data_IF_459133859043
#
_entry.id   IF_459133859043
#
_cell.length_a   1.000
_cell.length_b   1.000
_cell.length_c   1.000
_cell.angle_alpha   90.00
_cell.angle_beta   90.00
_cell.angle_gamma   90.00
#
_symmetry.space_group_name_H-M   'P 1'
#
loop_
_entity.id
_entity.type
_entity.pdbx_description
1 polymer ?
#
# COMPACT_ATOMS: atom_id res chain seq x y z
N UNK A 1 1.95 -2.17 0.23
CA UNK A 1 1.30 -0.90 1.05
C UNK A 1 0.30 0.14 0.65
N UNK A 2 0.57 0.06 -0.88
CA UNK A 2 -0.34 0.63 -1.94
C UNK A 2 -1.26 -0.32 -2.22
N UNK A 3 -0.86 -1.46 -2.36
CA UNK A 3 -1.89 -3.01 -3.16
C UNK A 3 -2.53 -3.04 -2.14
N UNK A 4 -2.65 -2.82 -0.96
CA UNK A 4 -4.04 -3.61 -0.36
C UNK A 4 -4.92 -2.16 -0.32
N UNK A 5 -4.82 -1.29 -1.06
CA UNK A 5 -5.86 -0.36 -0.95
C UNK A 5 -6.53 -0.63 -2.54
N UNK A 6 -5.67 -0.72 -3.52
CA UNK A 6 -6.19 -1.03 -4.93
C UNK A 6 -7.07 -2.35 -5.40
N UNK A 7 -8.11 -2.53 -4.35
CA UNK A 7 -8.18 -4.19 -4.12
C UNK A 7 -9.55 -4.43 -3.30
N UNK A 8 -10.19 -3.68 -2.98
CA UNK A 8 -11.44 -3.59 -2.08
C UNK A 8 -12.69 -2.65 -3.04
N UNK A 9 -13.66 -3.66 -3.12
CA UNK A 9 -14.46 -3.41 -4.36
C UNK A 9 -14.61 -2.81 -5.75
N UNK A 10 -14.37 -3.99 -6.78
CA UNK A 10 -15.32 -3.71 -7.76
C UNK A 10 -16.84 -4.75 -7.57
N UNK A 11 -17.62 -3.66 -7.42
CA UNK A 11 -18.83 -4.29 -7.58
C UNK A 11 -19.74 -3.28 -8.15
N UNK A 12 -20.88 -3.43 -9.74
CA UNK A 12 -21.45 -2.16 -9.83
C UNK A 12 -22.39 -2.22 -9.14
N UNK A 13 -21.97 -0.45 -8.17
CA UNK A 13 -22.68 0.15 -8.26
C UNK A 13 -23.68 0.88 -9.34
N UNK A 14 -24.73 1.11 -9.49
CA UNK A 14 -25.55 1.23 -10.83
C UNK A 14 -24.99 2.90 -10.42
N UNK A 15 -24.42 3.44 -11.66
CA UNK A 15 -24.08 4.66 -12.17
C UNK A 15 -25.27 5.11 -12.85
N UNK A 16 -26.19 5.47 -11.71
CA UNK A 16 -27.37 6.35 -12.32
C UNK A 16 -26.39 7.54 -12.76
N UNK A 17 -25.81 7.67 -14.04
CA UNK A 17 -25.87 8.50 -14.97
C UNK A 17 -27.07 9.53 -15.08
N UNK A 18 -27.24 10.51 -14.52
CA UNK A 18 -28.29 11.62 -14.98
C UNK A 18 -28.09 12.03 -15.80
N UNK A 19 -28.14 11.99 -17.17
CA UNK A 19 -27.97 12.59 -18.56
C UNK A 19 -29.45 13.80 -18.15
N UNK A 20 -28.68 14.49 -17.90
CA UNK A 20 -28.57 15.75 -18.45
C UNK A 20 -28.20 16.59 -19.27
N UNK A 21 -29.06 16.89 -20.21
CA UNK A 21 -29.33 17.66 -21.93
C UNK A 21 -28.56 17.31 -22.86
N UNK A 22 -29.49 17.58 -24.15
CA UNK A 22 -29.53 17.80 -24.90
C UNK A 22 -29.16 17.00 -26.63
N UNK A 23 -30.27 17.13 -26.82
CA UNK A 23 -31.06 16.66 -28.68
C UNK A 23 -29.67 17.92 -29.09
N UNK A 24 -28.22 16.62 -29.87
CA UNK A 24 -28.67 16.99 -31.79
C UNK A 24 -27.64 15.78 -32.08
N UNK A 25 -27.84 15.32 -33.51
CA UNK A 25 -27.41 14.98 -34.53
C UNK A 25 -27.00 14.11 -34.26
N UNK A 26 -27.67 12.42 -34.93
CA UNK A 26 -27.66 11.74 -36.08
C UNK A 26 -26.72 12.00 -36.94
N UNK A 27 -25.76 10.56 -37.52
CA UNK A 27 -26.47 9.20 -38.18
C UNK A 27 -25.04 8.87 -38.18
N UNK A 28 -25.17 6.86 -37.79
CA UNK A 28 -24.64 6.62 -38.82
C UNK A 28 -24.53 4.64 -38.59
N UNK A 29 -25.71 3.67 -39.29
CA UNK A 29 -26.37 2.74 -38.61
C UNK A 29 -25.01 1.57 -39.52
N UNK A 30 -24.46 0.83 -38.48
CA UNK A 30 -24.14 -0.38 -39.22
C UNK A 30 -24.60 -1.85 -38.12
N UNK A 31 -25.44 -2.80 -38.33
CA UNK A 31 -26.42 -3.91 -37.74
C UNK A 31 -24.99 -4.71 -37.34
N UNK A 32 -24.92 -5.96 -36.38
CA UNK A 32 -23.89 -6.61 -35.78
C UNK A 32 -22.63 -6.30 -35.60
N UNK A 33 -22.62 -6.12 -34.20
CA UNK A 33 -21.38 -5.86 -32.98
C UNK A 33 -21.77 -6.07 -31.59
N UNK A 34 -22.65 -7.25 -30.72
CA UNK A 34 -23.22 -7.49 -29.79
C UNK A 34 -21.92 -7.31 -29.06
N UNK A 35 -21.06 -6.40 -28.24
CA UNK A 35 -19.87 -6.93 -27.91
C UNK A 35 -19.74 -5.43 -27.48
N UNK A 36 -20.54 -4.90 -26.69
CA UNK A 36 -20.48 -3.38 -26.13
C UNK A 36 -18.56 -3.11 -25.59
N UNK A 37 -17.99 -2.31 -26.25
CA UNK A 37 -16.54 -2.41 -25.77
C UNK A 37 -16.56 -0.81 -25.21
N UNK A 38 -16.67 -0.99 -23.75
CA UNK A 38 -16.60 -0.62 -22.83
C UNK A 38 -15.07 0.94 -23.72
N UNK A 39 -15.54 2.22 -23.83
CA UNK A 39 -14.95 3.28 -24.10
C UNK A 39 -14.10 3.05 -23.37
N UNK A 40 -12.60 3.89 -23.48
CA UNK A 40 -11.57 4.28 -22.95
C UNK A 40 -11.64 4.93 -21.83
N UNK A 41 -12.78 5.95 -21.78
CA UNK A 41 -12.94 6.84 -20.28
C UNK A 41 -14.25 6.53 -19.90
N UNK A 42 -14.86 5.59 -20.47
CA UNK A 42 -15.75 4.73 -19.26
C UNK A 42 -14.70 3.64 -18.32
N UNK A 43 -13.87 2.90 -18.84
CA UNK A 43 -13.01 2.10 -18.44
C UNK A 43 -12.18 2.64 -16.92
N UNK A 44 -12.08 4.13 -17.66
CA UNK A 44 -10.91 4.88 -16.63
C UNK A 44 -11.79 5.46 -15.82
N UNK A 45 -13.05 5.99 -15.91
CA UNK A 45 -13.90 6.56 -14.84
C UNK A 45 -14.16 5.36 -13.98
N UNK A 46 -14.77 4.06 -14.67
CA UNK A 46 -14.89 2.94 -13.69
C UNK A 46 -13.47 2.51 -13.01
N UNK A 47 -11.97 2.64 -13.50
CA UNK A 47 -11.26 2.79 -12.43
C UNK A 47 -10.57 3.29 -11.76
N UNK A 48 -10.90 4.83 -11.38
CA UNK A 48 -10.91 5.95 -11.07
C UNK A 48 -11.90 5.55 -9.44
N UNK A 49 -13.03 5.41 -10.23
CA UNK A 49 -14.15 4.69 -9.22
C UNK A 49 -13.96 3.72 -7.69
N UNK A 50 -12.76 2.54 -8.50
CA UNK A 50 -12.32 1.34 -7.90
C UNK A 50 -11.22 2.36 -6.92
N UNK A 51 -10.39 2.83 -7.29
CA UNK A 51 -8.86 3.61 -6.95
C UNK A 51 -9.59 4.59 -5.80
N UNK A 52 -10.87 4.84 -5.61
CA UNK A 52 -11.62 5.73 -4.89
C UNK A 52 -12.07 5.41 -3.68
N UNK A 53 -12.76 4.25 -4.14
CA UNK A 53 -13.18 3.36 -2.91
C UNK A 53 -12.27 2.44 -1.93
N UNK A 54 -11.04 1.81 -3.08
CA UNK A 54 -9.71 1.63 -2.27
C UNK A 54 -9.23 2.36 -1.10
N UNK A 55 -8.95 3.50 -2.15
CA UNK A 55 -8.65 4.71 -0.68
C UNK A 55 -9.75 5.00 0.48
N UNK A 56 -10.60 4.47 0.51
CA UNK A 56 -11.53 4.47 1.15
C UNK A 56 -11.18 3.27 2.59
N UNK A 57 -10.78 2.56 2.02
CA UNK A 57 -10.48 1.35 3.16
C UNK A 57 -8.70 1.20 3.82
N UNK A 58 -8.16 2.31 2.99
CA UNK A 58 -6.78 2.61 3.50
C UNK A 58 -6.71 2.66 5.28
N UNK A 59 -5.85 2.37 5.80
CA UNK A 59 -6.10 2.72 7.70
C UNK A 59 -5.24 4.05 7.30
N UNK A 60 -6.07 4.89 8.52
CA UNK A 60 -5.87 6.25 8.71
C UNK A 60 -4.53 6.58 9.52
N UNK A 61 -3.73 5.20 9.67
CA UNK A 61 -1.88 5.24 10.80
C UNK A 61 -1.55 4.19 10.54
N UNK A 62 0.11 4.50 10.49
CA UNK A 62 0.67 2.95 10.09
C UNK A 62 1.55 3.15 10.88
N UNK A 63 1.97 2.17 11.84
CA UNK A 63 3.17 2.03 12.49
C UNK A 63 4.13 0.96 11.87
N UNK A 64 5.58 1.12 12.20
CA UNK A 64 6.68 0.53 11.42
C UNK A 64 7.49 0.09 12.30
N UNK A 65 8.37 -0.73 12.66
CA UNK A 65 9.07 -1.09 12.88
C UNK A 65 10.95 -1.63 11.79
N UNK A 66 11.90 -1.54 12.51
CA UNK A 66 12.77 -1.74 11.61
C UNK A 66 14.07 -2.52 12.33
N UNK A 67 14.56 -3.04 12.52
CA UNK A 67 15.49 -3.92 13.00
C UNK A 67 15.28 -3.62 14.67
N UNK A 68 13.81 -2.98 15.15
CA UNK A 68 13.65 -2.62 16.45
C UNK A 68 14.10 -3.86 17.64
N UNK A 69 14.31 -3.50 18.71
CA UNK A 69 14.66 -5.07 19.41
C UNK A 69 15.51 -5.85 18.93
N UNK A 70 16.19 -5.77 17.66
CA UNK A 70 17.28 -6.97 17.35
C UNK A 70 18.83 -6.98 18.50
N UNK A 71 18.76 -8.14 18.79
CA UNK A 71 20.09 -8.52 19.67
C UNK A 71 20.78 -9.28 19.11
N UNK A 72 22.23 -9.15 19.36
CA UNK A 72 23.29 -9.79 19.33
C UNK A 72 23.75 -10.60 20.45
N UNK A 73 24.01 -11.91 20.11
CA UNK A 73 24.65 -12.89 21.51
C UNK A 73 26.46 -12.41 21.16
N UNK A 74 26.17 -11.83 22.91
CA UNK A 74 28.00 -11.37 23.07
C UNK A 74 28.35 -12.64 24.27
N UNK A 75 29.50 -12.96 23.84
CA UNK A 75 30.28 -13.62 25.29
C UNK A 75 30.06 -12.65 26.47
N UNK A 76 29.82 -13.25 27.27
CA UNK A 76 29.78 -12.47 28.76
C UNK A 76 30.56 -13.86 30.11
N UNK A 77 31.49 -13.95 28.99
CA UNK A 77 32.69 -14.33 30.49
C UNK A 77 32.00 -16.20 30.74
N UNK A 78 32.83 -16.84 31.56
CA UNK A 78 33.11 -18.28 31.98
C UNK A 78 31.98 -18.23 33.32
N UNK A 79 31.07 -19.73 33.50
CA UNK A 79 30.78 -19.86 34.47
C UNK A 79 31.52 -21.23 35.46
N UNK A 80 31.95 -20.48 36.25
CA UNK A 80 32.59 -21.92 37.12
C UNK A 80 31.60 -22.36 38.15
N UNK A 81 31.41 -23.62 38.10
CA UNK A 81 30.95 -24.64 38.76
C UNK A 81 31.74 -25.59 39.54
N UNK A 82 31.61 -25.77 40.73
CA UNK A 82 32.77 -26.83 41.57
C UNK A 82 31.80 -27.87 42.44
N UNK A 83 31.52 -28.79 41.81
CA UNK A 83 30.74 -30.15 42.29
C UNK A 83 31.99 -30.91 42.82
N UNK A 84 32.23 -30.69 44.35
CA UNK A 84 33.35 -31.50 44.58
C UNK A 84 34.92 -31.24 44.75
N UNK A 85 35.18 -32.15 43.77
CA UNK A 85 36.59 -32.29 43.10
C UNK A 85 36.86 -31.88 41.75
N UNK A 86 35.69 -31.79 41.05
CA UNK A 86 34.97 -31.57 39.68
C UNK A 86 35.07 -30.00 39.37
N UNK A 87 36.11 -29.49 38.58
CA UNK A 87 35.37 -28.17 38.19
C UNK A 87 34.91 -28.41 36.07
N UNK A 88 33.70 -27.65 36.84
CA UNK A 88 32.97 -27.78 35.33
C UNK A 88 32.99 -26.01 34.72
N UNK A 89 33.25 -25.80 33.79
CA UNK A 89 33.80 -24.66 33.09
C UNK A 89 32.56 -24.15 31.96
N UNK A 90 31.41 -23.64 32.05
CA UNK A 90 30.38 -23.37 31.05
C UNK A 90 30.75 -22.48 30.23
N UNK A 91 30.76 -21.52 28.77
CA UNK A 91 30.82 -20.47 28.37
C UNK A 91 28.93 -19.84 28.73
N UNK A 92 29.38 -18.31 28.88
CA UNK A 92 28.15 -17.57 29.52
C UNK A 92 27.92 -16.72 28.07
N UNK A 93 26.75 -16.39 27.86
CA UNK A 93 26.61 -15.49 26.67
C UNK A 93 25.42 -14.64 27.28
N UNK A 94 25.34 -13.61 26.47
CA UNK A 94 24.60 -12.66 26.96
C UNK A 94 23.82 -12.02 25.75
N UNK A 95 22.50 -11.34 25.75
CA UNK A 95 22.36 -10.62 24.35
C UNK A 95 21.75 -9.50 24.88
N UNK A 96 22.62 -8.87 23.61
CA UNK A 96 22.82 -7.07 23.80
C UNK A 96 22.20 -6.38 22.91
N UNK A 97 21.31 -5.34 22.92
CA UNK A 97 21.01 -4.52 21.82
C UNK A 97 22.35 -4.02 20.78
N UNK A 98 21.58 -4.28 19.44
CA UNK A 98 23.03 -4.17 18.64
C UNK A 98 22.09 -3.43 17.45
N UNK A 99 23.01 -2.61 16.88
CA UNK A 99 22.80 -1.98 15.19
C UNK A 99 21.93 -0.64 15.22
N UNK A 100 21.40 -0.15 13.96
CA UNK A 100 20.34 0.70 13.55
C UNK A 100 19.03 0.36 13.94
N UNK A 101 18.34 0.28 14.91
CA UNK A 101 17.00 0.14 15.21
C UNK A 101 16.42 1.69 14.72
N UNK A 102 15.26 0.92 13.79
CA UNK A 102 14.40 2.44 13.56
C UNK A 102 12.64 1.94 14.40
N UNK A 103 12.21 2.51 14.73
CA UNK A 103 10.83 2.65 15.06
C UNK A 103 9.96 4.19 14.05
N UNK A 104 9.21 3.77 13.42
CA UNK A 104 8.73 4.93 12.67
C UNK A 104 6.85 4.74 12.86
N UNK A 105 6.24 5.80 12.76
CA UNK A 105 4.50 5.98 12.63
C UNK A 105 4.39 7.30 12.13
N UNK A 106 3.34 6.92 10.73
CA UNK A 106 3.37 7.77 9.69
C UNK A 106 1.70 7.41 9.59
N UNK A 107 0.68 8.54 9.77
CA UNK A 107 -0.28 8.99 9.54
C UNK A 107 -1.05 10.20 8.40
N UNK A 108 -2.02 10.71 7.63
CA UNK A 108 -2.81 11.42 7.42
C UNK A 108 -2.65 12.70 8.35
N UNK A 109 -2.88 13.96 7.49
CA UNK A 109 -3.03 15.17 8.55
C UNK A 109 -4.60 15.08 8.81
N UNK A 110 -4.67 15.40 10.25
CA UNK A 110 -6.40 15.94 10.38
C UNK A 110 -6.39 14.66 11.71
N UNK A 111 -8.08 14.73 12.19
CA UNK A 111 -8.27 13.92 12.94
C UNK A 111 -8.78 12.24 12.42
N UNK A 112 -8.75 11.07 12.17
CA UNK A 112 -8.75 9.91 12.37
C UNK A 112 -10.17 9.57 11.03
N UNK A 113 -11.04 10.87 11.59
CA UNK A 113 -12.35 10.67 11.26
C UNK A 113 -12.25 11.30 10.16
N UNK A 114 -11.23 12.09 10.06
CA UNK A 114 -11.02 13.04 8.47
C UNK A 114 -11.02 12.36 7.17
N UNK A 115 -11.39 12.91 6.26
CA UNK A 115 -11.54 12.64 4.72
C UNK A 115 -9.97 11.95 4.59
N UNK A 116 -9.06 11.82 3.90
CA UNK A 116 -7.87 11.09 3.31
C UNK A 116 -7.55 11.92 1.91
N UNK A 117 -6.87 13.19 2.78
CA UNK A 117 -5.99 13.90 1.48
C UNK A 117 -5.28 13.06 0.95
N UNK A 118 -5.94 11.48 -0.45
CA UNK A 118 -4.97 11.49 -1.22
C UNK A 118 -5.99 11.82 -2.54
N UNK A 119 -5.00 12.52 -3.77
CA UNK A 119 -5.18 12.88 -4.73
C UNK A 119 -4.62 11.68 -5.82
N UNK A 120 -5.80 10.89 -6.48
CA UNK A 120 -5.29 9.52 -7.25
C UNK A 120 -5.67 10.02 -8.63
N UNK A 121 -5.19 9.86 -9.85
CA UNK A 121 -5.85 10.00 -10.80
C UNK A 121 -4.99 8.89 -11.49
N UNK A 122 -6.15 8.10 -12.16
CA UNK A 122 -5.96 7.10 -13.28
C UNK A 122 -5.42 8.02 -14.28
N UNK A 123 -4.03 7.68 -14.85
CA UNK A 123 -3.72 8.69 -16.45
C UNK A 123 -3.96 7.72 -17.24
N UNK A 124 -4.12 6.76 -17.53
CA UNK A 124 -4.13 5.71 -18.87
C UNK A 124 -4.90 4.10 -18.20
N UNK A 125 -5.89 3.87 -19.24
CA UNK A 125 -6.07 2.76 -19.28
C UNK A 125 -6.08 1.89 -20.40
N UNK A 126 -5.73 1.46 -21.08
CA UNK A 126 -5.31 0.39 -22.11
C UNK A 126 -5.94 -0.94 -22.31
N UNK A 127 -6.68 -1.28 -23.32
CA UNK A 127 -7.34 -3.04 -23.32
C UNK A 127 -5.73 -3.59 -23.42
N UNK A 128 -5.68 -4.60 -23.22
CA UNK A 128 -4.55 -5.57 -23.46
C UNK A 128 -5.12 -6.97 -24.03
N UNK A 129 -5.30 -7.40 -25.33
CA UNK A 129 -5.58 -8.64 -25.63
C UNK A 129 -3.89 -9.29 -25.27
N UNK A 130 -4.44 -10.25 -24.12
CA UNK A 130 -3.21 -11.08 -23.62
C UNK A 130 -2.88 -11.83 -24.75
N UNK A 131 -1.39 -12.35 -24.71
CA UNK A 131 -0.41 -13.65 -25.53
C UNK A 131 -1.43 -14.95 -25.14
N UNK A 132 -0.52 -16.12 -25.83
CA UNK A 132 -1.28 -17.45 -25.77
C UNK A 132 -0.61 -17.53 -24.12
N UNK A 133 -0.24 -17.03 -23.33
CA UNK A 133 0.17 -17.27 -22.20
C UNK A 133 -0.06 -16.46 -21.12
N UNK A 134 -0.70 -14.93 -21.35
CA UNK A 134 -1.38 -14.24 -20.71
C UNK A 134 -2.99 -13.78 -21.03
N UNK A 135 -3.59 -13.59 -20.17
CA UNK A 135 -5.24 -13.95 -19.91
C UNK A 135 -5.54 -11.84 -20.76
N UNK A 136 -6.55 -12.09 -21.39
CA UNK A 136 -7.34 -10.79 -21.61
C UNK A 136 -7.15 -9.61 -20.50
N UNK A 137 -7.16 -8.34 -20.60
CA UNK A 137 -6.96 -7.34 -19.47
C UNK A 137 -6.81 -6.07 -19.95
N UNK A 138 -7.22 -5.54 -18.35
CA UNK A 138 -6.67 -4.07 -18.37
C UNK A 138 -5.32 -3.38 -18.30
N UNK A 139 -4.41 -2.97 -18.40
CA UNK A 139 -3.24 -1.87 -18.48
C UNK A 139 -3.50 -0.39 -17.59
N UNK A 140 -3.45 -0.56 -16.36
CA UNK A 140 -4.34 0.42 -16.00
C UNK A 140 -2.59 1.61 -15.39
N UNK A 141 -2.11 2.80 -15.31
CA UNK A 141 -1.49 3.84 -15.40
C UNK A 141 -2.31 4.79 -13.84
N UNK A 142 -1.74 4.21 -12.85
CA UNK A 142 -2.56 5.50 -11.84
C UNK A 142 -1.07 6.32 -10.75
N UNK A 143 -1.34 7.41 -10.48
CA UNK A 143 -0.74 8.45 -9.65
C UNK A 143 -1.71 8.28 -8.05
N UNK A 144 -0.69 8.78 -7.45
CA UNK A 144 -1.38 9.09 -6.25
C UNK A 144 -0.23 9.76 -5.26
N UNK A 145 -1.35 10.78 -5.14
CA UNK A 145 -0.40 11.94 -4.30
C UNK A 145 -0.65 12.25 -2.82
N UNK A 146 0.36 11.98 -1.98
CA UNK A 146 -0.72 12.36 -0.22
C UNK A 146 0.21 13.15 0.76
N UNK A 147 -0.43 14.27 1.53
CA UNK A 147 0.93 14.66 2.76
C UNK A 147 0.54 13.61 3.56
N UNK A 148 1.54 13.85 4.46
CA UNK A 148 1.62 12.62 5.56
C UNK A 148 2.19 13.17 7.03
N UNK A 149 2.20 13.37 8.08
CA UNK A 149 2.44 13.03 8.95
C UNK A 149 3.73 11.83 9.58
N UNK A 150 4.79 12.76 10.11
CA UNK A 150 5.40 11.34 10.30
C UNK A 150 6.21 11.56 11.80
N UNK A 151 6.29 10.44 12.59
CA UNK A 151 7.56 10.62 14.21
C UNK A 151 8.13 8.94 13.62
N UNK A 152 9.44 9.41 13.52
CA UNK A 152 10.46 8.14 13.31
C UNK A 152 11.11 8.54 14.65
N UNK A 153 11.56 7.14 15.52
CA UNK A 153 12.48 7.47 16.46
C UNK A 153 14.27 6.11 16.00
N UNK A 154 14.74 7.10 15.88
CA UNK A 154 16.11 5.97 15.55
C UNK A 154 17.21 5.69 16.51
N UNK A 155 17.31 4.62 16.94
CA UNK A 155 18.53 4.47 17.88
C UNK A 155 19.59 3.59 17.24
N UNK A 156 20.66 4.37 17.56
CA UNK A 156 22.31 3.30 17.07
C UNK A 156 22.71 2.84 18.82
N UNK A 157 23.15 0.94 18.50
CA UNK A 157 23.23 0.28 19.52
C UNK A 157 24.82 0.13 19.27
N UNK A 158 25.32 -0.04 20.05
CA UNK A 158 26.75 -1.17 19.87
C UNK A 158 27.10 -1.71 20.62
N UNK A 159 26.82 -3.69 21.14
CA UNK A 159 27.29 -4.40 21.94
C UNK A 159 26.52 -3.95 22.97
N UNK A 160 25.07 -3.51 23.30
CA UNK A 160 24.59 -3.32 24.57
C UNK A 160 24.53 -1.36 24.96
N UNK A 161 25.54 -0.87 24.27
CA UNK A 161 26.02 0.55 24.84
C UNK A 161 24.75 1.28 23.33
N UNK A 162 23.91 2.28 24.20
CA UNK A 162 23.34 3.22 22.94
C UNK A 162 24.29 4.40 22.92
N UNK A 163 24.74 4.67 21.23
CA UNK A 163 25.14 5.73 20.97
C UNK A 163 24.42 7.39 20.97
N UNK A 164 23.19 6.90 20.09
CA UNK A 164 22.18 8.29 20.28
C UNK A 164 20.87 7.50 20.42
N UNK A 165 20.07 8.84 19.98
CA UNK A 165 18.31 8.23 20.15
C UNK A 165 17.90 9.47 19.70
N UNK A 166 17.63 9.79 18.69
CA UNK A 166 16.87 10.76 18.26
C UNK A 166 15.29 10.94 17.69
N UNK A 167 14.76 11.54 17.92
CA UNK A 167 13.45 11.30 17.48
C UNK A 167 13.44 12.28 16.67
N UNK A 168 12.42 12.04 14.91
CA UNK A 168 11.99 13.13 14.19
C UNK A 168 10.97 13.32 14.23
N UNK A 169 9.93 14.29 14.08
CA UNK A 169 8.79 14.44 13.87
C UNK A 169 8.67 15.82 12.63
N UNK A 170 7.51 15.60 11.80
CA UNK A 170 7.44 16.32 10.23
C UNK A 170 6.64 15.83 9.51
N UNK A 171 6.48 16.46 8.40
CA UNK A 171 5.61 16.59 7.47
C UNK A 171 6.00 15.99 6.13
N UNK A 172 5.85 14.83 5.62
CA UNK A 172 6.13 14.86 4.08
C UNK A 172 4.73 15.35 3.01
N UNK A 173 5.41 14.89 1.86
CA UNK A 173 4.40 14.48 0.52
C UNK A 173 5.27 13.36 -0.08
N UNK A 174 4.10 12.52 -0.31
CA UNK A 174 4.61 11.73 -1.01
C UNK A 174 4.13 11.58 -2.31
N UNK A 175 4.54 10.75 -3.37
CA UNK A 175 3.76 10.43 -4.71
C UNK A 175 4.21 8.65 -5.39
N UNK A 176 3.31 7.95 -5.57
CA UNK A 176 3.18 6.65 -5.83
C UNK A 176 2.60 6.82 -7.25
N UNK A 177 3.64 6.29 -8.20
CA UNK A 177 2.93 6.17 -9.38
C UNK A 177 3.00 4.02 -9.61
N UNK A 178 1.71 3.75 -10.05
CA UNK A 178 1.79 2.68 -10.09
C UNK A 178 1.31 2.29 -11.42
N UNK A 179 2.05 0.97 -12.21
CA UNK A 179 1.42 0.59 -13.50
C UNK A 179 0.94 -0.83 -12.80
N UNK A 180 -0.18 -1.06 -13.31
CA UNK A 180 -0.46 -2.52 -13.07
C UNK A 180 -1.75 -2.99 -14.17
N UNK A 181 -1.81 -4.35 -13.99
CA UNK A 181 -2.36 -4.97 -15.04
C UNK A 181 -4.05 -5.65 -14.09
N UNK A 182 -5.29 -5.58 -14.95
CA UNK A 182 -6.22 -6.04 -14.20
C UNK A 182 -7.04 -6.87 -14.94
N UNK A 183 -7.16 -8.20 -14.56
CA UNK A 183 -7.74 -9.08 -15.54
C UNK A 183 -8.86 -9.57 -14.59
N UNK A 184 -9.93 -9.98 -15.61
CA UNK A 184 -11.07 -10.95 -14.88
C UNK A 184 -11.57 -12.30 -15.51
N UNK A 185 -11.72 -13.78 -14.94
CA UNK A 185 -12.30 -14.23 -15.40
C UNK A 185 -13.15 -14.99 -14.90
N UNK A 186 -14.13 -16.02 -15.27
CA UNK A 186 -14.92 -16.96 -14.87
C UNK A 186 -14.70 -17.73 -14.10
N UNK A 187 -14.39 -18.43 -13.04
CA UNK A 187 -13.96 -19.56 -12.15
C UNK A 187 -15.33 -20.51 -12.17
N UNK A 188 -14.74 -21.84 -12.56
CA UNK A 188 -16.24 -22.30 -13.64
C UNK A 188 -15.55 -24.10 -11.90
N UNK A 189 -15.10 -23.72 -11.23
CA UNK A 189 -14.76 -24.75 -9.94
C UNK A 189 -15.63 -24.45 -9.21
N UNK A 190 -16.71 -23.88 -9.10
CA UNK A 190 -18.31 -24.05 -7.83
C UNK A 190 -19.11 -23.29 -9.32
N UNK A 191 -20.58 -23.86 -8.96
CA UNK A 191 -21.69 -23.53 -9.18
C UNK A 191 -22.40 -22.78 -8.65
N UNK A 192 -23.22 -21.69 -9.07
CA UNK A 192 -22.71 -20.87 -10.47
C UNK A 192 -21.16 -20.33 -10.22
N UNK A 193 -20.28 -20.00 -11.47
CA UNK A 193 -19.23 -19.71 -11.94
C UNK A 193 -18.88 -18.42 -10.94
N UNK A 194 -17.92 -18.04 -10.14
CA UNK A 194 -17.50 -17.28 -9.96
C UNK A 194 -16.86 -15.96 -10.63
N UNK A 195 -16.80 -15.06 -10.95
CA UNK A 195 -16.14 -14.09 -11.23
C UNK A 195 -14.58 -13.82 -10.26
N UNK A 196 -13.73 -14.11 -11.14
CA UNK A 196 -12.23 -13.84 -10.69
C UNK A 196 -11.30 -12.63 -10.80
N UNK A 197 -11.29 -11.36 -10.01
CA UNK A 197 -10.19 -10.19 -10.45
C UNK A 197 -9.28 -10.37 -10.19
N UNK A 198 -8.02 -10.13 -11.05
CA UNK A 198 -6.93 -11.02 -10.58
C UNK A 198 -5.99 -9.02 -11.31
N UNK A 199 -5.91 -8.30 -9.97
CA UNK A 199 -4.79 -7.33 -10.40
C UNK A 199 -3.70 -7.60 -10.01
N UNK A 200 -2.70 -7.37 -11.21
CA UNK A 200 -1.09 -7.36 -11.01
C UNK A 200 -0.44 -5.93 -11.13
N UNK A 201 0.40 -6.31 -9.68
CA UNK A 201 1.20 -4.59 -9.94
C UNK A 201 2.30 -5.26 -11.34
N UNK A 202 2.65 -4.37 -12.12
CA UNK A 202 4.00 -4.55 -13.01
C UNK A 202 5.00 -3.61 -12.50
N UNK A 203 4.70 -2.68 -12.29
CA UNK A 203 5.61 -1.45 -11.40
C UNK A 203 4.99 -1.02 -10.48
N UNK A 204 5.88 -0.50 -9.50
CA UNK A 204 5.15 0.78 -8.90
C UNK A 204 6.63 1.85 -8.48
N UNK A 205 7.02 2.92 -8.53
CA UNK A 205 7.43 3.56 -8.02
C UNK A 205 7.35 4.67 -6.41
N UNK A 206 7.69 4.73 -5.88
CA UNK A 206 7.66 6.06 -4.65
C UNK A 206 9.15 6.47 -4.40
N UNK A 207 8.13 8.10 -4.50
CA UNK A 207 8.98 9.58 -4.39
C UNK A 207 8.40 10.39 -3.39
N UNK A 208 9.67 10.89 -2.72
CA UNK A 208 9.32 11.55 -1.49
C UNK A 208 9.27 12.90 -2.26
N UNK A 209 8.36 13.54 -2.87
CA UNK A 209 7.75 14.94 -3.43
C UNK A 209 8.64 16.31 -2.23
N UNK A 210 8.12 16.08 -0.50
CA UNK A 210 8.73 17.23 -0.04
C UNK A 210 8.65 16.82 1.46
N UNK A 211 9.89 17.05 2.32
CA UNK A 211 9.99 16.84 3.24
C UNK A 211 10.34 18.30 4.35
N UNK A 212 9.36 18.26 5.48
CA UNK A 212 9.79 19.06 6.11
C UNK A 212 9.61 18.61 7.76
N UNK A 213 11.03 18.87 8.36
CA UNK A 213 10.89 18.33 9.96
C UNK A 213 10.71 19.54 10.57
N UNK A 214 10.03 19.44 11.46
CA UNK A 214 9.45 20.21 12.88
C UNK A 214 10.26 20.27 13.95
N UNK A 215 10.25 19.06 14.06
CA UNK A 215 11.63 19.28 15.32
C UNK A 215 12.33 17.73 15.21
N UNK A 216 13.49 17.93 15.80
CA UNK A 216 14.66 16.60 16.43
C UNK A 216 14.91 17.13 18.02
N UNK A 217 14.28 15.47 18.66
CA UNK A 217 14.98 15.75 19.44
C UNK A 217 16.34 15.31 20.24
N UNK A 218 16.75 16.38 21.33
CA UNK A 218 18.27 16.49 21.90
C UNK A 218 19.24 17.31 21.10
N UNK A 219 18.49 18.02 20.11
CA UNK A 219 19.35 19.04 19.42
C UNK A 219 18.70 20.93 19.32
N UNK A 220 19.64 21.27 20.14
CA UNK A 220 19.28 22.98 20.32
C UNK A 220 20.29 24.12 19.71
N UNK A 221 19.05 24.93 18.67
CA UNK A 221 20.16 25.72 18.20
C UNK A 221 20.81 26.10 17.19
N UNK A 222 21.87 25.56 16.70
CA UNK A 222 22.81 25.43 15.72
C UNK A 222 23.49 24.07 15.09
N UNK A 223 22.56 22.92 15.89
CA UNK A 223 23.25 21.60 15.54
C UNK A 223 22.21 20.95 14.61
N UNK A 224 21.02 21.53 14.60
CA UNK A 224 19.50 21.23 14.04
C UNK A 224 19.99 21.08 12.44
N UNK A 225 20.77 22.19 11.81
CA UNK A 225 20.52 21.87 10.43
C UNK A 225 21.60 20.83 9.91
N UNK A 226 22.14 20.64 10.28
CA UNK A 226 23.64 19.41 10.16
C UNK A 226 22.47 17.87 10.37
N UNK A 227 21.62 17.89 11.19
CA UNK A 227 20.78 16.84 11.58
C UNK A 227 19.85 16.61 10.39
N UNK A 228 19.00 18.00 9.97
CA UNK A 228 18.47 18.04 8.89
C UNK A 228 19.21 17.35 7.79
N UNK A 229 20.35 17.54 7.01
CA UNK A 229 20.61 16.45 5.80
C UNK A 229 21.13 15.45 6.17
N UNK A 230 21.35 14.87 7.84
CA UNK A 230 21.74 13.19 7.66
C UNK A 230 20.14 12.98 7.68
N UNK A 231 19.28 13.30 8.13
CA UNK A 231 18.14 12.93 8.11
C UNK A 231 17.23 13.00 6.82
N UNK A 232 17.41 13.71 5.92
CA UNK A 232 17.43 13.77 4.19
C UNK A 232 18.23 12.93 3.67
N UNK A 233 19.21 12.88 3.64
CA UNK A 233 20.28 11.75 3.00
C UNK A 233 19.66 10.47 3.68
N UNK A 234 19.45 10.57 4.90
CA UNK A 234 18.99 8.98 5.34
C UNK A 234 17.45 8.23 4.74
N UNK A 235 16.38 9.43 4.48
CA UNK A 235 15.06 9.01 4.16
C UNK A 235 15.60 8.42 2.74
N UNK A 236 16.27 9.80 2.00
CA UNK A 236 16.26 9.19 0.10
C UNK A 236 16.59 8.19 -0.11
N UNK A 237 18.58 8.19 0.05
CA UNK A 237 19.21 7.17 -0.32
C UNK A 237 18.70 5.84 0.37
N UNK A 238 18.59 5.85 1.48
CA UNK A 238 18.46 4.64 2.40
C UNK A 238 17.38 4.13 2.60
N UNK A 239 16.04 4.58 2.82
CA UNK A 239 14.79 4.20 2.78
C UNK A 239 13.97 4.33 1.65
N UNK A 240 14.21 5.06 0.64
CA UNK A 240 13.16 5.20 -0.66
C UNK A 240 13.82 3.65 -1.88
N UNK A 241 14.95 3.75 -2.25
CA UNK A 241 15.36 2.87 -2.84
C UNK A 241 15.34 1.77 -2.44
N UNK A 242 15.38 1.50 -0.40
CA UNK A 242 15.51 -0.25 -0.70
C UNK A 242 13.84 -0.21 -0.38
N UNK A 243 12.72 0.70 -0.44
CA UNK A 243 11.59 0.28 -0.25
C UNK A 243 10.86 0.27 -2.14
N UNK A 244 11.54 0.89 -3.10
CA UNK A 244 11.18 0.86 -4.10
C UNK A 244 11.56 -0.39 -4.78
N UNK A 245 12.67 -1.11 -4.29
CA UNK A 245 13.52 -1.87 -4.76
C UNK A 245 12.46 -3.74 -4.99
N UNK A 246 11.43 -3.33 -3.52
CA UNK A 246 10.88 -4.20 -2.93
C UNK A 246 9.33 -3.91 -3.10
N UNK A 247 9.19 -2.95 -3.47
CA UNK A 247 7.64 -2.18 -3.74
C UNK A 247 6.64 -3.01 -4.67
N UNK A 248 6.71 -3.43 -5.54
CA UNK A 248 6.13 -4.39 -6.46
C UNK A 248 5.92 -5.59 -5.87
N UNK A 249 6.85 -6.09 -5.33
CA UNK A 249 6.82 -7.66 -4.45
C UNK A 249 5.70 -7.66 -3.28
N UNK A 250 6.82 -6.19 -2.26
CA UNK A 250 5.75 -6.13 -1.09
C UNK A 250 4.13 -5.91 -1.73
N UNK A 251 3.98 -5.19 -3.35
CA UNK A 251 2.38 -4.41 -3.78
C UNK A 251 1.47 -6.33 -3.53
N UNK A 252 1.82 -7.09 -4.78
CA UNK A 252 1.41 -8.34 -5.03
C UNK A 252 1.55 -9.45 -4.38
N UNK A 253 2.45 -9.15 -3.28
CA UNK A 253 1.82 -10.35 -1.63
C UNK A 253 0.72 -10.19 -1.11
N UNK A 254 0.60 -8.45 -0.67
CA UNK A 254 -0.82 -7.92 -0.52
C UNK A 254 -1.75 -8.36 -1.20
N UNK A 255 -1.63 -8.33 -2.20
CA UNK A 255 -2.89 -8.79 -3.04
C UNK A 255 -3.20 -10.55 -3.34
N UNK A 256 -2.05 -11.44 -3.13
CA UNK A 256 -2.54 -12.29 -3.25
C UNK A 256 -2.72 -13.26 -1.80
N UNK A 257 -2.37 -12.11 -0.46
CA UNK A 257 -2.99 -12.53 0.66
C UNK A 257 -4.28 -12.27 1.01
N UNK A 258 -5.20 -11.35 -0.31
CA UNK A 258 -6.56 -11.17 -0.40
C UNK A 258 -6.92 -11.82 -1.35
N UNK A 259 -6.50 -12.74 -2.09
CA UNK A 259 -6.78 -13.49 -3.45
C UNK A 259 -8.46 -13.85 -3.18
N UNK A 260 -8.73 -13.85 -2.37
CA UNK A 260 -9.93 -14.83 -2.11
C UNK A 260 -11.28 -13.85 -1.84
N UNK A 261 -11.26 -12.85 -1.43
CA UNK A 261 -11.70 -11.58 -1.54
C UNK A 261 -12.05 -11.12 -2.66
N UNK A 262 -11.31 -11.51 -4.00
CA UNK A 262 -11.62 -10.82 -5.08
C UNK A 262 -12.61 -11.64 -6.28
N UNK A 263 -12.82 -12.93 -5.52
CA UNK A 263 -13.77 -13.87 -6.30
C UNK A 263 -15.48 -13.46 -5.36
N UNK A 264 -16.09 -13.44 -6.81
CA UNK A 264 -17.35 -12.77 -6.47
C UNK A 264 -18.10 -13.46 -7.11
N UNK A 265 -18.98 -14.34 -6.08
CA UNK A 265 -19.80 -15.61 -6.14
C UNK A 265 -21.02 -14.85 -7.22
N UNK A 266 -21.55 -15.67 -8.28
CA UNK A 266 -22.87 -15.01 -9.47
C UNK A 266 -23.75 -15.32 -8.29
N UNK A 267 -23.83 -15.83 -7.00
CA UNK A 267 -25.07 -15.88 -6.02
C UNK A 267 -25.53 -14.64 -5.11
N UNK A 268 -24.45 -14.15 -4.64
CA UNK A 268 -24.43 -12.26 -3.91
C UNK A 268 -24.45 -11.00 -5.02
N UNK A 269 -23.96 -11.78 -6.20
CA UNK A 269 -25.01 -10.73 -7.44
C UNK A 269 -26.00 -10.82 -7.35
N UNK A 270 -26.49 -12.24 -8.14
CA UNK A 270 -28.02 -12.24 -8.20
C UNK A 270 -29.00 -11.41 -6.90
N UNK A 271 -28.39 -11.84 -5.61
CA UNK A 271 -28.99 -11.63 -4.45
C UNK A 271 -28.79 -9.97 -4.18
N UNK A 272 -27.74 -9.61 -4.62
CA UNK A 272 -27.74 -7.93 -4.20
C UNK A 272 -28.61 -7.34 -5.61
N UNK A 273 -29.23 -7.76 -6.95
CA UNK A 273 -30.09 -7.18 -7.68
C UNK A 273 -31.56 -7.42 -7.14
N UNK A 274 -31.73 -8.43 -6.80
CA UNK A 274 -33.52 -8.50 -5.75
C UNK A 274 -33.79 -7.65 -5.02
N UNK A 275 -32.40 -7.78 -3.80
CA UNK A 275 -32.67 -7.15 -2.74
C UNK A 275 -33.01 -5.20 -2.99
N UNK A 276 -32.54 -4.69 -4.11
CA UNK A 276 -33.20 -3.87 -4.85
C UNK A 276 -34.58 -3.08 -5.47
N UNK A 277 -35.34 -4.45 -5.10
CA UNK A 277 -36.49 -4.12 -5.88
C UNK A 277 -38.02 -4.13 -4.75
N UNK A 278 -37.47 -4.11 -3.53
CA UNK A 278 -38.88 -4.14 -2.20
C UNK A 278 -38.26 -3.25 -1.25
N UNK A 279 -38.13 -1.53 -1.66
CA UNK A 279 -39.33 -0.75 -0.88
C UNK A 279 -40.39 -0.43 -1.05
N UNK A 280 -41.21 -0.56 -0.32
CA UNK A 280 -42.74 -0.38 -0.22
C UNK A 280 -42.70 1.59 -0.08
N UNK A 281 -43.45 2.03 -0.44
CA UNK A 281 -43.51 3.43 -0.75
C UNK A 281 -44.41 4.02 0.35
N UNK A 282 -44.30 4.97 1.39
CA UNK A 282 -45.06 5.49 2.28
C UNK A 282 -46.45 5.09 1.99
#
# INVERSE_FOLDING_TARGET
MLATVMLLLVAPQGVQAQAQLSDNQRSDNGPNGVGSMMTSDEARATVQSLVDLAIGKTPHRYDGKKNWEKTKKIWAGVRFRRDGLKLSTHRRWRDVRHGLQTRYHVQFPGQASAPRPILATVRNVTHSSGDSAERAGWMIECDLATPLDFTARIERWNLGVQWYSVEVSGHMEIRLTVHGRLSSYPDYSVLPPAIVIDPTVTSASLHLAALHVDRISKVGGEVAETWGEIVEKIVNEILIDDINKKLHAKLNKAIDKKRDELRFSASDWMSGLTATGDQPAP
#
